data_IF_149292607661
#
_entry.id   IF_149292607661
#
_cell.length_a   1.000
_cell.length_b   1.000
_cell.length_c   1.000
_cell.angle_alpha   90.00
_cell.angle_beta   90.00
_cell.angle_gamma   90.00
#
_symmetry.space_group_name_H-M   'P 1'
#
loop_
_entity.id
_entity.type
_entity.pdbx_description
1 polymer ?
#
# COMPACT_ATOMS: atom_id res chain seq x y z
N UNK A 1 -11.44 -3.10 -9.23
CA UNK A 1 -10.13 -2.94 -9.97
C UNK A 1 -9.59 -2.90 -8.53
N UNK A 2 -8.32 -4.12 -8.57
CA UNK A 2 -7.84 -4.17 -7.87
C UNK A 2 -5.84 -3.51 -7.60
N UNK A 3 -5.53 -2.82 -7.01
CA UNK A 3 -4.41 -2.31 -6.85
C UNK A 3 -3.44 -2.34 -5.97
N UNK A 4 -2.20 -2.68 -6.47
CA UNK A 4 -1.22 -2.85 -4.77
C UNK A 4 -0.89 -1.73 -4.57
N UNK A 5 -0.86 -1.57 -3.59
CA UNK A 5 -0.55 0.08 -2.37
C UNK A 5 0.71 -0.07 -2.00
N UNK A 6 2.01 0.39 -2.28
CA UNK A 6 3.12 0.72 -2.47
C UNK A 6 3.53 1.81 -1.21
N UNK A 7 4.34 2.05 -0.95
CA UNK A 7 5.00 3.54 -0.07
C UNK A 7 6.52 3.32 -0.48
N UNK A 8 7.55 3.94 -0.63
CA UNK A 8 8.94 4.03 -0.30
C UNK A 8 9.41 3.91 1.37
N UNK A 9 8.52 4.23 1.76
CA UNK A 9 8.92 4.50 3.44
C UNK A 9 8.72 3.12 4.21
N UNK A 10 7.98 1.84 3.55
CA UNK A 10 7.78 0.27 4.22
C UNK A 10 8.07 -0.58 2.99
N UNK A 11 9.49 -0.90 2.60
CA UNK A 11 9.94 -1.52 1.70
C UNK A 11 9.83 -3.02 1.48
N UNK A 12 9.23 -3.80 2.95
CA UNK A 12 9.39 -4.71 2.69
C UNK A 12 8.00 -5.67 3.54
N UNK A 13 7.20 -4.48 3.98
CA UNK A 13 5.96 -4.52 5.09
C UNK A 13 5.19 -3.32 4.21
N UNK A 14 4.41 -3.60 3.53
CA UNK A 14 3.95 -2.18 3.44
C UNK A 14 2.41 -2.80 4.06
N UNK A 15 2.46 -3.41 4.63
CA UNK A 15 0.86 -3.77 6.04
C UNK A 15 0.75 -3.04 6.62
N UNK A 16 2.44 -1.93 7.19
CA UNK A 16 2.51 -1.01 7.80
C UNK A 16 1.87 0.07 8.03
N UNK A 17 1.43 0.00 6.50
CA UNK A 17 0.61 1.64 5.54
C UNK A 17 -0.82 1.43 5.94
N UNK A 18 -1.63 0.32 7.05
CA UNK A 18 -2.39 0.66 7.09
C UNK A 18 -2.59 0.86 8.97
N UNK A 19 -1.45 0.87 9.45
CA UNK A 19 -1.49 1.70 10.69
C UNK A 19 -1.34 2.83 10.65
N UNK A 20 -0.70 3.48 9.74
CA UNK A 20 -0.70 4.85 9.76
C UNK A 20 -2.04 5.38 9.02
N UNK A 21 -2.66 5.09 8.32
CA UNK A 21 -4.01 5.10 7.29
C UNK A 21 -5.06 4.31 7.50
N UNK A 22 -5.51 4.12 9.09
CA UNK A 22 -6.46 2.81 9.32
C UNK A 22 -7.60 2.71 8.51
N UNK A 23 -7.60 4.08 7.90
CA UNK A 23 -9.13 3.89 7.45
C UNK A 23 -9.52 3.36 6.00
N UNK A 24 -7.95 3.12 5.65
CA UNK A 24 -7.91 2.20 4.23
C UNK A 24 -8.64 0.75 4.65
N UNK A 25 -8.51 0.27 5.62
CA UNK A 25 -8.86 -1.16 5.81
C UNK A 25 -10.46 -0.71 6.52
N UNK A 26 -10.87 0.42 6.79
CA UNK A 26 -12.42 0.74 7.18
C UNK A 26 -13.54 1.05 5.53
N UNK A 27 -12.59 1.65 4.78
CA UNK A 27 -13.04 2.19 3.59
C UNK A 27 -12.95 1.08 2.55
N UNK A 28 -12.15 0.39 2.35
CA UNK A 28 -12.06 -0.17 1.55
C UNK A 28 -11.60 -1.58 1.39
N UNK A 29 -12.36 -2.24 0.64
CA UNK A 29 -11.76 -3.99 0.81
C UNK A 29 -10.44 -4.21 0.11
N UNK A 30 -9.56 -4.84 1.22
CA UNK A 30 -7.89 -4.94 1.45
C UNK A 30 -8.26 -6.37 1.49
N UNK A 31 -6.58 -6.54 0.68
CA UNK A 31 -6.01 -8.16 0.70
C UNK A 31 -4.75 -7.67 1.31
N UNK A 32 -4.47 -8.57 1.83
CA UNK A 32 -2.76 -9.02 2.66
C UNK A 32 -2.15 -10.29 2.00
N UNK A 33 -1.32 -10.43 1.23
CA UNK A 33 -0.51 -11.16 0.93
C UNK A 33 1.00 -11.23 1.71
N UNK A 34 1.01 -12.14 2.42
CA UNK A 34 2.15 -12.44 3.17
C UNK A 34 3.14 -13.65 2.45
N UNK A 35 4.38 -13.49 2.06
CA UNK A 35 5.16 -13.86 1.50
C UNK A 35 6.33 -14.15 2.42
N UNK A 36 7.05 -15.37 2.59
CA UNK A 36 8.64 -15.48 3.18
C UNK A 36 9.67 -15.41 2.12
N UNK A 37 10.34 -14.23 2.38
CA UNK A 37 11.75 -14.06 1.64
C UNK A 37 12.65 -14.15 2.01
N UNK A 38 14.18 -14.81 1.23
CA UNK A 38 15.37 -14.95 2.04
C UNK A 38 15.97 -14.55 1.01
N UNK A 39 16.91 -13.52 2.05
CA UNK A 39 18.07 -13.10 2.08
C UNK A 39 19.02 -13.47 1.41
N UNK A 40 20.49 -12.52 0.65
CA UNK A 40 21.58 -13.30 0.15
C UNK A 40 22.41 -13.84 1.30
N UNK A 41 22.17 -13.38 2.13
CA UNK A 41 22.72 -14.59 3.75
C UNK A 41 21.87 -15.16 4.26
N UNK A 42 20.96 -15.78 3.68
CA UNK A 42 19.85 -16.88 4.25
C UNK A 42 19.53 -16.37 5.37
N UNK A 43 19.21 -15.14 5.33
CA UNK A 43 17.96 -14.51 6.27
C UNK A 43 16.77 -14.31 5.91
N UNK A 44 15.61 -14.61 6.89
CA UNK A 44 14.19 -14.84 5.88
C UNK A 44 13.38 -14.02 6.87
N UNK A 45 12.80 -13.27 6.10
CA UNK A 45 12.01 -12.45 6.90
C UNK A 45 10.62 -12.50 5.65
N UNK A 46 9.54 -11.74 6.62
CA UNK A 46 8.33 -11.53 5.68
C UNK A 46 7.64 -10.57 4.86
N UNK A 47 7.67 -10.59 3.65
CA UNK A 47 7.30 -9.77 2.97
C UNK A 47 5.66 -9.51 2.45
N UNK A 48 5.01 -8.29 2.98
CA UNK A 48 3.74 -8.04 2.89
C UNK A 48 3.44 -7.22 2.06
N UNK A 49 2.29 -7.74 1.30
CA UNK A 49 1.59 -6.75 0.06
C UNK A 49 0.10 -6.58 0.57
N UNK A 50 0.01 -5.11 -0.10
CA UNK A 50 -1.10 -4.57 0.75
C UNK A 50 -1.67 -4.81 -1.11
N UNK A 51 -3.50 -4.86 -1.19
CA UNK A 51 -4.23 -4.52 -2.67
C UNK A 51 -5.30 -4.05 -2.03
N UNK A 52 -5.67 -2.87 -2.15
CA UNK A 52 -7.15 -2.41 -2.48
C UNK A 52 -7.75 -2.28 -3.65
N UNK A 53 -9.37 -2.45 -3.13
CA UNK A 53 -10.11 -2.72 -4.85
C UNK A 53 -11.03 -1.01 -4.79
N UNK A 54 -10.15 -0.84 -6.31
CA UNK A 54 -10.82 0.98 -6.58
C UNK A 54 -11.30 0.83 -7.07
N UNK A 55 -13.30 -0.17 -7.66
CA UNK A 55 -14.43 0.34 -8.96
C UNK A 55 -14.84 1.60 -9.41
N UNK A 56 -14.95 2.74 -8.32
CA UNK A 56 -15.24 3.88 -8.96
C UNK A 56 -14.59 5.18 -9.01
N UNK A 57 -15.08 6.38 -9.75
CA UNK A 57 -14.31 7.10 -9.06
C UNK A 57 -14.40 7.84 -7.57
N UNK A 58 -15.39 7.45 -7.19
CA UNK A 58 -15.81 8.07 -5.80
C UNK A 58 -14.64 7.23 -4.91
N UNK A 59 -14.40 6.24 -4.61
CA UNK A 59 -13.70 4.80 -4.21
C UNK A 59 -11.98 6.25 -4.60
N UNK A 60 -11.74 6.73 -5.70
CA UNK A 60 -10.42 7.15 -5.75
C UNK A 60 -10.57 8.32 -5.22
N UNK A 61 -11.41 9.38 -5.23
CA UNK A 61 -11.24 10.53 -4.35
C UNK A 61 -11.40 10.29 -2.90
N UNK A 62 -12.08 9.02 -2.25
CA UNK A 62 -12.03 8.61 -0.90
C UNK A 62 -10.48 8.43 -0.55
N UNK A 63 -9.85 7.51 -1.26
CA UNK A 63 -8.39 6.90 -0.82
C UNK A 63 -7.65 8.43 -0.57
N UNK A 64 -7.53 9.48 -1.97
CA UNK A 64 -7.02 10.86 -1.99
C UNK A 64 -7.33 11.43 -0.70
N UNK A 65 -8.47 11.36 -0.01
CA UNK A 65 -9.24 12.00 1.14
C UNK A 65 -8.39 11.19 2.57
N UNK A 66 -8.21 10.20 2.40
CA UNK A 66 -7.77 9.47 3.85
C UNK A 66 -6.05 9.72 3.59
N UNK A 67 -5.53 9.33 2.33
CA UNK A 67 -4.12 9.85 2.45
C UNK A 67 -3.75 11.12 2.42
N UNK A 68 -2.87 11.92 3.28
CA UNK A 68 -2.73 13.21 3.65
C UNK A 68 -1.77 13.77 2.40
N UNK A 69 -0.66 12.61 2.24
CA UNK A 69 0.39 12.86 1.20
C UNK A 69 -0.14 12.43 -0.87
N UNK A 70 0.85 12.70 -1.37
CA UNK A 70 0.02 12.62 -2.89
C UNK A 70 0.07 11.37 -3.07
N UNK A 71 -0.48 10.98 -4.13
CA UNK A 71 -0.88 9.59 -4.07
C UNK A 71 -0.79 9.51 -5.57
N UNK A 72 0.09 8.60 -6.59
CA UNK A 72 0.26 8.67 -7.74
C UNK A 72 -0.17 6.58 -8.45
N UNK A 73 -1.19 6.82 -9.33
CA UNK A 73 -1.36 5.31 -9.64
C UNK A 73 -0.36 5.74 -11.13
N UNK A 74 0.36 4.41 -11.10
CA UNK A 74 1.27 3.56 -11.65
C UNK A 74 0.87 2.36 -12.29
N UNK A 75 -0.22 2.13 -13.32
CA UNK A 75 -0.27 0.88 -13.64
C UNK A 75 -1.29 -0.10 -12.56
N UNK A 76 -1.03 -0.45 -12.47
CA UNK A 76 -1.95 -1.64 -11.12
C UNK A 76 -1.06 -1.31 -9.43
N UNK A 77 -0.29 -0.16 -9.49
CA UNK A 77 0.19 0.50 -8.10
C UNK A 77 -0.07 1.77 -7.82
N UNK A 78 -0.63 1.94 -6.87
CA UNK A 78 -0.98 2.95 -6.29
C UNK A 78 0.13 3.17 -4.85
N UNK A 79 1.01 4.50 -5.25
CA UNK A 79 1.88 4.76 -5.03
C UNK A 79 1.70 6.19 -4.04
N UNK A 80 2.23 6.25 -2.43
CA UNK A 80 1.90 6.96 -1.41
C UNK A 80 3.19 7.55 -1.61
N UNK A 81 3.31 8.82 -1.91
CA UNK A 81 4.20 9.90 -1.89
C UNK A 81 4.73 10.63 -0.58
N UNK A 82 5.26 10.00 -0.15
CA UNK A 82 5.67 10.27 1.49
C UNK A 82 6.83 11.65 0.95
N UNK A 83 6.74 12.48 1.84
CA UNK A 83 7.85 13.09 2.22
C UNK A 83 9.31 12.66 2.21
N UNK A 84 9.72 11.35 2.65
CA UNK A 84 10.93 11.38 2.68
C UNK A 84 11.64 10.90 1.04
N UNK A 85 11.01 11.17 -0.01
CA UNK A 85 11.47 10.74 -1.33
C UNK A 85 11.69 12.18 -1.86
N UNK A 86 11.99 13.36 -1.23
CA UNK A 86 12.31 14.40 -1.74
C UNK A 86 13.88 14.36 -1.43
#
# INVERSE_FOLDING_TARGET
MEFQLMSARYWSDFKRILNDYPQIANEFKVQIIDTTVEDERGKRYINSEVYITIDTLEDLIKLTDVIDCGVVFNGREIRICDDYLE
#
